data_IF_830001085298
#
_entry.id   IF_830001085298
#
_cell.length_a   1.000
_cell.length_b   1.000
_cell.length_c   1.000
_cell.angle_alpha   90.00
_cell.angle_beta   90.00
_cell.angle_gamma   90.00
#
_symmetry.space_group_name_H-M   'P 1'
#
loop_
_entity.id
_entity.type
_entity.pdbx_description
1 polymer ?
#
# COMPACT_ATOMS: atom_id res chain seq x y z
N UNK A 1 25.63 8.60 2.31
CA UNK A 1 24.64 9.49 1.32
C UNK A 1 22.93 8.52 1.20
N UNK A 2 23.57 7.73 0.35
CA UNK A 2 22.48 6.52 -0.46
C UNK A 2 21.39 6.56 0.88
N UNK A 3 21.88 6.12 1.93
CA UNK A 3 21.28 5.55 2.99
C UNK A 3 20.57 6.72 3.19
N UNK A 4 21.00 7.66 3.58
CA UNK A 4 20.09 9.03 4.48
C UNK A 4 18.94 9.51 3.88
N UNK A 5 19.21 9.62 2.09
CA UNK A 5 17.99 9.90 1.26
C UNK A 5 17.11 9.00 1.21
N UNK A 6 17.70 7.49 1.12
CA UNK A 6 16.68 6.31 1.30
C UNK A 6 15.69 6.48 2.64
N UNK A 7 16.28 6.38 3.96
CA UNK A 7 15.83 6.70 4.80
C UNK A 7 14.58 7.76 4.83
N UNK A 8 15.23 9.19 4.32
CA UNK A 8 14.49 10.66 4.33
C UNK A 8 12.92 9.51 3.63
N UNK A 9 13.45 9.46 2.10
CA UNK A 9 12.22 9.19 1.53
C UNK A 9 11.12 8.23 1.96
N UNK A 10 11.46 7.15 2.90
CA UNK A 10 10.70 6.56 3.28
C UNK A 10 10.18 6.73 4.52
N UNK A 11 10.46 7.62 5.43
CA UNK A 11 9.85 8.61 6.38
C UNK A 11 8.94 9.55 5.87
N UNK A 12 8.87 10.27 4.44
CA UNK A 12 8.18 10.72 4.20
C UNK A 12 7.27 10.06 3.56
N UNK A 13 7.19 8.91 3.06
CA UNK A 13 6.16 8.07 2.80
C UNK A 13 5.27 7.55 3.57
N UNK A 14 6.09 7.31 4.62
CA UNK A 14 5.47 6.78 5.74
C UNK A 14 4.17 8.16 6.51
N UNK A 15 4.41 9.12 6.50
CA UNK A 15 3.81 9.89 7.12
C UNK A 15 2.45 10.54 5.84
N UNK A 16 3.23 10.16 4.91
CA UNK A 16 2.04 10.34 3.68
C UNK A 16 1.12 9.44 4.00
N UNK A 17 0.80 8.26 4.01
CA UNK A 17 0.17 7.13 4.22
C UNK A 17 -0.68 7.37 5.47
N UNK A 18 0.30 7.79 6.72
CA UNK A 18 -0.79 7.69 8.11
C UNK A 18 -1.71 8.94 7.70
N UNK A 19 -1.67 10.01 6.83
CA UNK A 19 -2.32 11.30 6.81
C UNK A 19 -3.61 10.81 5.35
N UNK A 20 -3.33 9.84 4.77
CA UNK A 20 -4.47 9.58 3.59
C UNK A 20 -5.17 8.29 3.99
N UNK A 21 -4.36 7.56 4.87
CA UNK A 21 -5.57 6.21 5.12
C UNK A 21 -6.30 6.28 4.89
N UNK A 22 -6.39 6.99 6.56
CA UNK A 22 -7.86 7.35 7.32
C UNK A 22 -9.18 7.98 6.45
N UNK A 23 -8.55 8.82 5.43
CA UNK A 23 -9.17 9.64 4.55
C UNK A 23 -9.87 8.19 3.25
N UNK A 24 -9.11 7.42 3.03
CA UNK A 24 -9.38 6.29 2.68
C UNK A 24 -10.24 5.34 3.04
N UNK A 25 -10.57 5.61 4.18
CA UNK A 25 -11.20 4.39 5.68
C UNK A 25 -12.69 5.03 5.45
N UNK A 26 -12.69 6.16 5.09
CA UNK A 26 -13.97 7.02 5.32
C UNK A 26 -14.37 7.29 3.64
N UNK A 27 -13.93 6.92 2.63
CA UNK A 27 -14.81 6.99 0.96
C UNK A 27 -13.54 5.50 0.30
N UNK A 28 -14.73 4.89 0.45
CA UNK A 28 -14.48 3.44 -0.66
C UNK A 28 -14.14 3.86 -2.07
N UNK A 29 -15.06 4.95 -2.66
CA UNK A 29 -14.45 4.99 -4.06
C UNK A 29 -13.25 6.23 -4.17
N UNK A 30 -12.16 5.99 -3.16
CA UNK A 30 -11.76 6.66 -3.42
C UNK A 30 -9.98 5.71 -3.25
N UNK A 31 -9.19 6.06 -4.51
CA UNK A 31 -8.36 5.07 -4.70
C UNK A 31 -6.69 6.01 -4.79
N UNK A 32 -5.97 6.20 -4.12
CA UNK A 32 -4.53 6.54 -3.85
C UNK A 32 -3.50 5.46 -4.91
N UNK A 33 -2.60 6.04 -5.76
CA UNK A 33 -1.93 5.86 -6.83
C UNK A 33 -0.54 6.09 -6.07
N UNK A 34 0.02 4.68 -5.69
CA UNK A 34 1.12 4.90 -4.81
C UNK A 34 2.47 4.47 -5.86
N UNK A 35 2.61 4.41 -7.40
CA UNK A 35 3.25 4.47 -8.86
C UNK A 35 4.49 5.65 -7.93
N UNK A 36 3.40 7.03 -7.79
CA UNK A 36 4.17 8.27 -7.18
C UNK A 36 6.23 8.13 -6.10
N UNK A 37 5.59 6.73 -5.62
CA UNK A 37 6.53 6.29 -4.40
C UNK A 37 7.39 6.15 -4.79
N UNK A 38 7.39 5.37 -5.93
CA UNK A 38 8.61 4.29 -6.83
C UNK A 38 9.02 3.26 -6.09
N UNK A 39 8.42 2.70 -5.42
CA UNK A 39 8.31 1.66 -4.21
C UNK A 39 8.22 0.33 -5.20
N UNK A 40 8.69 -0.77 -5.26
CA UNK A 40 8.38 -2.01 -5.42
C UNK A 40 7.45 -2.64 -4.14
N UNK A 41 6.11 -3.95 -5.02
CA UNK A 41 5.06 -3.98 -3.67
C UNK A 41 5.61 -4.29 -2.54
N UNK A 42 6.65 -5.39 -2.43
CA UNK A 42 7.23 -5.82 -1.01
C UNK A 42 7.79 -4.81 -0.14
N UNK A 43 8.88 -3.61 -1.02
CA UNK A 43 9.22 -2.77 -0.01
C UNK A 43 7.76 -1.47 0.40
N UNK A 44 6.55 -1.57 -0.36
CA UNK A 44 5.84 -0.84 0.67
C UNK A 44 5.13 -1.37 0.94
N UNK A 45 4.80 -2.90 1.45
CA UNK A 45 4.40 -3.47 2.35
C UNK A 45 4.59 -3.77 3.39
N UNK A 46 6.29 -3.37 3.52
CA UNK A 46 7.61 -3.64 4.68
C UNK A 46 6.76 -1.76 5.13
N UNK A 47 6.31 -0.75 4.66
CA UNK A 47 6.16 0.31 4.55
C UNK A 47 5.16 0.44 5.59
N UNK A 48 3.99 -0.26 5.81
CA UNK A 48 2.31 -0.75 5.31
C UNK A 48 2.77 -1.48 7.02
N UNK A 49 3.22 -2.27 6.87
CA UNK A 49 3.25 -3.25 8.14
C UNK A 49 4.26 -2.07 9.54
N UNK A 50 5.22 -1.48 9.17
CA UNK A 50 5.13 -0.27 10.27
C UNK A 50 4.36 0.41 10.71
N UNK A 51 3.38 0.62 9.99
CA UNK A 51 2.19 1.67 10.09
C UNK A 51 0.94 0.67 10.84
N UNK A 52 1.18 -0.48 10.88
CA UNK A 52 0.76 -1.82 11.89
C UNK A 52 -0.47 -2.17 11.38
N UNK A 53 -0.33 -2.25 9.84
CA UNK A 53 -0.66 -2.80 8.93
C UNK A 53 0.16 -4.69 8.47
N UNK A 54 -1.06 -5.69 9.02
CA UNK A 54 -1.03 -7.14 8.07
C UNK A 54 -1.22 -7.56 6.54
N UNK A 55 -0.75 -8.03 6.33
CA UNK A 55 -1.06 -8.05 4.94
C UNK A 55 -1.47 -9.92 4.08
N UNK A 56 -1.92 -9.99 3.14
CA UNK A 56 -2.64 -11.39 3.41
C UNK A 56 -2.63 -11.51 1.49
N UNK A 57 -1.88 -12.35 0.77
CA UNK A 57 -1.90 -12.30 -0.42
C UNK A 57 -3.57 -12.79 -1.12
N UNK A 58 -4.02 -12.15 -1.90
CA UNK A 58 -5.46 -12.64 -2.35
C UNK A 58 -5.55 -12.92 -3.37
N UNK A 59 -4.61 -12.96 -3.89
CA UNK A 59 -4.75 -13.27 -5.71
C UNK A 59 -3.14 -12.84 -6.44
N UNK A 60 -2.68 -14.01 -6.96
CA UNK A 60 -1.26 -14.39 -7.39
C UNK A 60 -1.40 -14.70 -8.95
N UNK A 61 -1.49 -14.31 -9.46
CA UNK A 61 -1.60 -14.84 -10.95
C UNK A 61 -0.30 -14.64 -11.94
N UNK A 62 0.88 -15.25 -11.45
CA UNK A 62 2.31 -15.23 -11.63
C UNK A 62 3.03 -13.83 -11.58
N UNK A 63 4.04 -14.22 -12.32
CA UNK A 63 4.84 -12.80 -12.00
C UNK A 63 4.70 -11.09 -13.55
N UNK A 64 3.56 -11.79 -14.18
CA UNK A 64 3.51 -10.52 -14.83
C UNK A 64 2.56 -10.34 -15.12
N UNK A 65 1.71 -11.16 -14.05
CA UNK A 65 0.16 -10.40 -14.19
C UNK A 65 -0.21 -9.64 -12.79
N UNK A 66 -1.26 -9.30 -12.22
CA UNK A 66 -2.16 -8.68 -11.34
C UNK A 66 -1.62 -9.79 -10.15
N UNK A 67 -1.57 -8.71 -8.59
CA UNK A 67 -1.21 -9.43 -7.32
C UNK A 67 -2.12 -8.15 -6.86
N UNK A 68 -3.34 -8.79 -5.83
CA UNK A 68 -3.91 -8.53 -4.98
C UNK A 68 -3.56 -8.95 -2.92
N UNK A 69 -3.26 -8.01 -2.62
CA UNK A 69 -3.11 -8.46 -0.89
C UNK A 69 -3.82 -7.20 -0.21
N UNK A 70 -4.45 -8.04 0.29
CA UNK A 70 -5.56 -7.63 1.50
C UNK A 70 -4.81 -7.38 2.85
N UNK A 71 -5.09 -5.84 3.50
CA UNK A 71 -4.11 -5.63 4.25
C UNK A 71 -5.61 -5.12 5.73
N UNK A 72 -5.38 -5.56 6.75
CA UNK A 72 -5.60 -5.55 8.15
C UNK A 72 -4.97 -4.92 9.14
N UNK A 73 -5.62 -3.95 9.93
CA UNK A 73 -5.11 -3.31 10.87
C UNK A 73 -6.11 -3.30 12.51
N UNK A 74 -5.64 -3.68 13.66
CA UNK A 74 -6.38 -3.68 14.25
C UNK A 74 -7.18 -2.33 15.19
N UNK A 75 -6.82 -1.54 14.88
CA UNK A 75 -7.30 -0.26 15.32
C UNK A 75 -8.63 0.08 14.47
N UNK A 76 -8.77 -0.44 12.85
CA UNK A 76 -9.54 -0.02 11.74
C UNK A 76 -10.23 -1.38 11.60
N UNK A 77 -11.40 -0.69 11.58
CA UNK A 77 -12.68 -1.87 10.63
C UNK A 77 -12.36 -2.40 9.48
N UNK A 78 -12.71 -1.57 8.45
CA UNK A 78 -12.21 -1.79 7.24
C UNK A 78 -11.24 -1.42 7.22
N UNK A 79 -10.81 -2.80 5.64
CA UNK A 79 -9.52 -3.33 5.38
C UNK A 79 -9.19 -2.48 4.34
N UNK A 80 -7.61 -2.96 3.92
CA UNK A 80 -7.76 -2.15 2.48
C UNK A 80 -6.75 -3.19 1.31
N UNK A 81 -6.83 -3.04 -0.20
CA UNK A 81 -6.72 -3.67 -0.69
C UNK A 81 -5.21 -3.03 -1.59
N UNK A 82 -3.94 -3.76 -1.16
CA UNK A 82 -3.01 -2.88 -2.03
C UNK A 82 -3.32 -4.13 -3.51
N UNK A 83 -3.62 -3.41 -4.81
CA UNK A 83 -3.66 -4.09 -6.05
C UNK A 83 -2.15 -3.27 -7.05
N UNK A 84 -1.53 -4.28 -6.92
CA UNK A 84 -0.51 -4.33 -8.27
C UNK A 84 -0.65 -4.96 -9.89
N UNK A 85 -0.18 -4.27 -10.60
CA UNK A 85 0.26 -4.82 -12.00
C UNK A 85 1.44 -4.58 -12.66
N UNK A 86 2.04 -6.11 -12.58
CA UNK A 86 3.58 -5.83 -13.18
C UNK A 86 3.13 -5.85 -14.45
N UNK A 87 2.60 -5.83 -15.37
CA UNK A 87 2.54 -5.39 -17.00
C UNK A 87 2.33 -3.53 -17.10
N UNK A 88 1.50 -2.95 -16.52
CA UNK A 88 1.23 -1.69 -16.81
C UNK A 88 2.10 -1.09 -15.53
N UNK A 89 2.87 -1.76 -14.70
CA UNK A 89 3.59 -0.94 -13.76
C UNK A 89 2.54 -0.19 -12.39
N UNK A 90 1.75 -0.56 -12.39
CA UNK A 90 0.88 0.64 -11.30
C UNK A 90 0.69 -0.30 -10.37
N UNK A 91 0.64 0.83 -8.87
CA UNK A 91 -0.08 0.00 -7.59
C UNK A 91 -1.25 1.19 -6.87
N UNK A 92 -2.10 0.62 -6.56
CA UNK A 92 -3.00 1.06 -6.05
C UNK A 92 -3.76 0.88 -4.52
N UNK A 93 -3.96 1.85 -3.66
CA UNK A 93 -4.35 1.48 -2.60
C UNK A 93 -5.93 1.67 -2.71
N UNK A 94 -6.64 1.00 -1.83
CA UNK A 94 -8.44 1.55 -1.68
C UNK A 94 -8.81 0.47 -0.93
N UNK A 95 -9.64 1.02 -0.22
CA UNK A 95 -10.62 0.86 1.28
C UNK A 95 -11.46 -0.66 0.53
N UNK A 96 -11.48 -1.46 1.48
CA UNK A 96 -11.99 -2.73 1.05
C UNK A 96 -13.49 -2.72 2.31
N UNK A 97 -14.46 -2.77 1.65
CA UNK A 97 -15.91 -2.73 1.92
C UNK A 97 -16.16 -4.43 2.77
N UNK A 98 -16.63 -4.43 4.55
CA UNK A 98 -16.72 -5.70 4.55
C UNK A 98 -17.84 -6.65 4.32
#
# INVERSE_FOLDING_TARGET
MKEMIEKARRSLTKNVLELTIPELLEDDEKIIDLKEFEYCPGDMLDILQELGWEYEVLDENGWEQDTEYLLTHDMYRKQLILSYSGFYWTMHLQAKED
#
